data_IF_392973306152
#
_entry.id   IF_392973306152
#
_cell.length_a   1.000
_cell.length_b   1.000
_cell.length_c   1.000
_cell.angle_alpha   90.00
_cell.angle_beta   90.00
_cell.angle_gamma   90.00
#
_symmetry.space_group_name_H-M   'P 1'
#
loop_
_entity.id
_entity.type
_entity.pdbx_description
1 polymer ?
#
# COMPACT_ATOMS: atom_id res chain seq x y z
N UNK A 1 -3.59 -23.69 21.72
CA UNK A 1 -3.72 -23.19 20.08
C UNK A 1 -5.02 -22.07 19.91
N UNK A 2 -5.69 -22.00 20.85
CA UNK A 2 -7.18 -21.62 20.90
C UNK A 2 -7.52 -20.14 21.88
N UNK A 3 -6.85 -18.84 21.94
CA UNK A 3 -7.74 -18.13 22.54
C UNK A 3 -7.27 -16.91 21.74
N UNK A 4 -5.80 -17.11 20.97
CA UNK A 4 -5.63 -15.54 20.14
C UNK A 4 -6.45 -15.39 18.21
N UNK A 5 -7.32 -16.80 17.92
CA UNK A 5 -7.99 -16.78 16.40
C UNK A 5 -8.57 -17.69 16.78
N UNK A 6 -9.94 -17.34 17.29
CA UNK A 6 -10.87 -18.03 18.14
C UNK A 6 -11.89 -18.61 16.54
N UNK A 7 -11.59 -18.52 15.65
CA UNK A 7 -12.47 -17.82 14.60
C UNK A 7 -11.57 -19.29 13.49
N UNK A 8 -13.14 -19.42 12.79
CA UNK A 8 -12.86 -20.57 11.95
C UNK A 8 -13.10 -19.46 10.79
N UNK A 9 -11.85 -19.87 9.84
CA UNK A 9 -11.75 -19.11 8.34
C UNK A 9 -11.71 -20.26 7.36
N UNK A 10 -12.59 -19.71 6.23
CA UNK A 10 -13.28 -20.98 4.84
C UNK A 10 -12.34 -19.99 3.53
N UNK A 11 -12.09 -21.12 2.96
CA UNK A 11 -11.63 -20.39 1.51
C UNK A 11 -12.26 -20.72 0.06
N UNK A 12 -12.76 -20.44 -0.68
CA UNK A 12 -13.44 -20.56 -1.81
C UNK A 12 -12.60 -19.69 -2.91
N UNK A 13 -12.39 -20.54 -3.88
CA UNK A 13 -12.05 -20.40 -4.99
C UNK A 13 -12.66 -19.68 -5.95
N UNK A 14 -12.97 -18.25 -6.75
CA UNK A 14 -14.23 -17.73 -6.97
C UNK A 14 -13.12 -17.96 -8.49
N UNK A 15 -14.27 -18.75 -9.70
CA UNK A 15 -13.87 -18.34 -11.01
C UNK A 15 -14.12 -16.85 -11.57
N UNK A 16 -13.81 -16.80 -12.53
CA UNK A 16 -13.63 -15.29 -13.37
C UNK A 16 -14.76 -14.90 -13.76
N UNK A 17 -15.68 -16.66 -14.79
CA UNK A 17 -16.35 -16.52 -14.73
C UNK A 17 -17.79 -16.51 -13.65
N UNK A 18 -17.38 -16.08 -12.57
CA UNK A 18 -18.77 -16.19 -11.56
C UNK A 18 -19.52 -14.71 -12.08
N UNK A 19 -20.62 -14.65 -11.97
CA UNK A 19 -21.58 -13.72 -12.21
C UNK A 19 -22.22 -13.35 -10.60
N UNK A 20 -21.97 -13.82 -9.92
CA UNK A 20 -22.01 -13.51 -8.34
C UNK A 20 -22.15 -14.66 -6.93
N UNK A 21 -21.39 -13.81 -6.31
CA UNK A 21 -21.08 -14.42 -4.64
C UNK A 21 -22.14 -13.69 -3.46
N UNK A 22 -22.41 -14.89 -3.04
CA UNK A 22 -23.08 -14.63 -1.82
C UNK A 22 -23.16 -15.42 -0.57
N UNK A 23 -22.94 -15.24 0.84
CA UNK A 23 -23.25 -16.01 1.99
C UNK A 23 -24.30 -16.35 2.07
N UNK A 24 -24.74 -17.57 1.97
CA UNK A 24 -26.07 -18.24 2.08
C UNK A 24 -26.24 -19.10 3.67
N UNK A 25 -26.99 -19.22 4.24
CA UNK A 25 -27.56 -20.22 5.44
C UNK A 25 -26.28 -19.91 6.60
N UNK A 26 -26.03 -18.59 6.63
CA UNK A 26 -25.07 -17.82 7.55
C UNK A 26 -25.88 -17.60 9.06
N UNK A 27 -25.49 -18.53 10.26
CA UNK A 27 -26.24 -18.15 11.07
C UNK A 27 -25.02 -17.43 11.94
N UNK A 28 -25.17 -15.92 12.05
CA UNK A 28 -24.56 -15.43 12.48
C UNK A 28 -24.92 -14.18 13.55
N UNK A 29 -24.32 -13.59 14.71
CA UNK A 29 -25.46 -12.46 15.28
C UNK A 29 -25.26 -11.05 14.54
N UNK A 30 -23.86 -10.90 13.73
CA UNK A 30 -24.08 -9.81 12.78
C UNK A 30 -23.02 -10.44 11.33
N UNK A 31 -23.60 -10.10 10.62
CA UNK A 31 -22.99 -10.05 8.93
C UNK A 31 -22.70 -9.39 8.53
N UNK A 32 -21.55 -9.60 7.28
CA UNK A 32 -20.91 -8.21 7.04
C UNK A 32 -20.16 -8.90 5.73
N UNK A 33 -20.49 -8.40 4.46
CA UNK A 33 -21.48 -7.32 4.42
C UNK A 33 -22.74 -7.80 4.60
N UNK A 34 -23.92 -6.83 5.18
CA UNK A 34 -24.72 -7.26 5.50
C UNK A 34 -25.82 -7.42 5.07
N UNK A 35 -25.77 -7.19 3.59
CA UNK A 35 -26.17 -7.70 1.96
C UNK A 35 -26.54 -8.96 2.05
N UNK A 36 -25.03 -9.38 2.22
CA UNK A 36 -24.28 -10.91 1.89
C UNK A 36 -23.70 -11.15 0.84
N UNK A 37 -24.22 -10.22 -0.28
CA UNK A 37 -23.12 -9.91 -1.21
C UNK A 37 -21.80 -9.85 -1.04
N UNK A 38 -21.09 -10.46 -2.01
CA UNK A 38 -19.31 -10.25 -2.03
C UNK A 38 -18.85 -9.92 -3.05
N UNK A 39 -17.83 -8.81 -3.39
CA UNK A 39 -17.58 -8.24 -4.44
C UNK A 39 -17.25 -9.03 -5.26
N UNK A 40 -17.12 -9.33 -6.49
CA UNK A 40 -16.70 -9.98 -7.69
C UNK A 40 -15.52 -8.78 -8.39
N UNK A 41 -14.75 -9.38 -9.38
CA UNK A 41 -13.81 -9.07 -10.34
C UNK A 41 -14.83 -8.75 -11.40
N UNK A 42 -14.74 -7.29 -11.55
CA UNK A 42 -15.50 -7.06 -13.04
C UNK A 42 -15.23 -6.99 -13.97
N UNK A 43 -14.09 -7.16 -14.34
CA UNK A 43 -12.91 -7.94 -15.43
C UNK A 43 -12.78 -9.19 -15.82
N UNK A 44 -12.95 -9.93 -17.40
CA UNK A 44 -12.79 -10.90 -17.46
C UNK A 44 -11.55 -11.19 -18.20
N UNK A 45 -11.08 -12.24 -18.37
CA UNK A 45 -9.32 -12.75 -18.73
C UNK A 45 -8.31 -11.38 -20.23
N UNK A 46 -9.99 -10.93 -21.21
CA UNK A 46 -9.71 -9.92 -22.16
C UNK A 46 -9.85 -8.53 -21.91
N UNK A 47 -10.56 -8.07 -20.32
CA UNK A 47 -10.49 -6.64 -20.08
C UNK A 47 -9.47 -6.66 -18.94
N UNK A 48 -9.89 -5.51 -17.88
CA UNK A 48 -8.71 -4.69 -17.33
C UNK A 48 -9.42 -4.17 -15.85
N UNK A 49 -9.24 -3.89 -14.80
CA UNK A 49 -9.99 -3.54 -13.62
C UNK A 49 -9.83 -1.52 -14.15
N UNK A 50 -10.79 -0.86 -14.18
CA UNK A 50 -10.70 0.63 -14.50
C UNK A 50 -10.79 1.47 -13.98
N UNK A 51 -10.60 1.16 -12.19
CA UNK A 51 -10.67 2.26 -11.38
C UNK A 51 -10.19 1.45 -9.88
N UNK A 52 -8.64 1.90 -9.85
CA UNK A 52 -7.90 1.12 -8.88
C UNK A 52 -7.91 2.24 -7.77
N UNK A 53 -8.22 1.46 -6.47
CA UNK A 53 -7.92 2.29 -5.34
C UNK A 53 -6.65 2.55 -4.26
N UNK A 54 -5.57 3.04 -4.16
CA UNK A 54 -4.07 2.37 -3.50
C UNK A 54 -4.31 3.11 -2.15
N UNK A 55 -4.07 2.09 -1.54
CA UNK A 55 -4.28 2.65 0.50
C UNK A 55 -3.07 1.76 0.79
N UNK A 56 -2.58 2.31 2.37
CA UNK A 56 -1.25 1.69 2.91
C UNK A 56 -1.54 2.26 3.94
N UNK A 57 -0.93 1.25 5.30
CA UNK A 57 -0.59 1.75 6.40
C UNK A 57 -1.41 2.29 7.19
N UNK A 58 -2.44 1.41 7.81
CA UNK A 58 -4.17 1.86 7.71
C UNK A 58 -4.13 2.28 9.17
N UNK A 59 -3.49 0.94 9.94
CA UNK A 59 -4.03 0.68 10.96
C UNK A 59 -4.16 1.99 12.09
N UNK A 60 -4.32 2.13 13.23
CA UNK A 60 -4.31 2.74 14.43
C UNK A 60 -2.80 2.57 15.44
N UNK A 61 -2.34 3.85 15.03
CA UNK A 61 -1.04 3.85 15.95
C UNK A 61 -1.30 3.67 17.60
N UNK A 62 -1.16 2.68 18.45
CA UNK A 62 -0.65 2.37 19.71
C UNK A 62 0.20 1.33 20.17
N UNK A 63 1.45 2.33 20.14
CA UNK A 63 3.26 1.74 20.50
C UNK A 63 2.78 1.69 21.55
N UNK A 64 3.71 0.70 22.48
CA UNK A 64 4.24 0.18 23.48
C UNK A 64 4.83 1.36 24.31
N UNK A 65 5.46 2.39 23.78
CA UNK A 65 5.84 3.83 24.38
C UNK A 65 6.01 4.66 23.49
N UNK A 66 5.72 6.22 23.87
CA UNK A 66 5.20 7.20 23.14
C UNK A 66 3.81 7.61 22.64
N UNK A 67 3.84 8.57 21.57
CA UNK A 67 2.29 8.91 21.16
C UNK A 67 1.61 7.53 21.23
N UNK A 68 -0.03 8.08 21.21
CA UNK A 68 -0.88 7.20 21.07
C UNK A 68 -1.63 7.88 20.21
N UNK A 69 -2.35 6.99 18.65
CA UNK A 69 -3.06 7.87 17.84
C UNK A 69 -4.59 7.74 18.61
N UNK A 70 -5.40 8.98 18.73
CA UNK A 70 -6.77 8.42 18.85
C UNK A 70 -7.77 7.71 18.07
N UNK A 71 -8.13 6.46 18.16
CA UNK A 71 -8.55 5.71 17.58
C UNK A 71 -10.05 5.92 17.64
N UNK A 72 -10.58 5.99 18.70
CA UNK A 72 -11.71 6.54 18.64
C UNK A 72 -12.32 8.23 17.63
N UNK A 73 -11.28 8.76 17.43
CA UNK A 73 -11.50 9.95 16.57
C UNK A 73 -11.25 9.80 15.36
N UNK A 74 -12.17 9.51 14.18
CA UNK A 74 -12.11 9.59 13.24
C UNK A 74 -11.60 10.74 11.95
N UNK A 75 -11.52 12.12 12.48
CA UNK A 75 -11.79 13.20 12.16
C UNK A 75 -9.87 13.87 12.24
N UNK A 76 -9.29 13.91 13.54
CA UNK A 76 -8.32 13.78 13.50
C UNK A 76 -6.94 13.38 14.18
N UNK A 77 -7.46 11.76 15.02
CA UNK A 77 -6.51 10.74 15.48
C UNK A 77 -6.36 9.84 14.55
N UNK A 78 -7.25 9.18 13.84
CA UNK A 78 -7.15 7.80 12.73
C UNK A 78 -8.10 8.09 11.82
N UNK A 79 -7.74 8.72 10.64
CA UNK A 79 -8.41 8.99 9.82
C UNK A 79 -8.54 7.85 8.90
N UNK A 80 -8.65 6.86 8.99
CA UNK A 80 -8.33 5.38 7.97
C UNK A 80 -9.83 4.81 7.80
N UNK A 81 -10.65 5.32 8.80
CA UNK A 81 -12.19 5.25 8.68
C UNK A 81 -13.33 6.19 7.44
N UNK A 82 -12.55 7.03 7.55
CA UNK A 82 -13.12 8.63 6.72
C UNK A 82 -12.30 7.85 5.43
N UNK A 83 -11.12 7.66 5.23
CA UNK A 83 -10.37 7.23 3.61
C UNK A 83 -11.05 5.81 2.97
N UNK A 84 -11.18 4.82 3.76
CA UNK A 84 -11.66 3.89 3.53
C UNK A 84 -13.40 4.27 2.65
N UNK A 85 -14.18 4.89 3.60
CA UNK A 85 -15.59 5.87 3.31
C UNK A 85 -15.47 6.57 1.92
N UNK A 86 -14.41 7.39 1.68
CA UNK A 86 -14.04 7.65 0.87
C UNK A 86 -13.37 7.17 -0.63
N UNK A 87 -12.63 6.65 -0.59
CA UNK A 87 -12.29 5.60 -1.78
C UNK A 87 -13.33 4.80 -2.16
N UNK A 88 -14.08 4.28 -0.83
CA UNK A 88 -15.31 3.73 -1.60
C UNK A 88 -16.70 4.55 -2.39
N UNK A 89 -16.81 5.17 -1.85
CA UNK A 89 -17.51 6.00 -2.61
C UNK A 89 -17.25 7.59 -3.14
N UNK A 90 -16.22 7.75 -3.17
CA UNK A 90 -15.83 8.87 -4.48
C UNK A 90 -15.10 8.03 -5.57
N UNK A 91 -14.20 7.29 -5.34
CA UNK A 91 -13.45 6.59 -6.26
C UNK A 91 -14.45 5.63 -6.61
N UNK A 92 -14.94 4.66 -5.67
CA UNK A 92 -15.60 3.72 -6.23
C UNK A 92 -15.25 2.38 -7.25
N UNK A 93 -14.31 2.28 -6.19
CA UNK A 93 -13.08 1.32 -7.41
C UNK A 93 -13.76 -0.15 -7.83
N UNK A 94 -12.64 -0.46 -8.68
CA UNK A 94 -13.43 -2.21 -9.10
C UNK A 94 -12.55 -2.78 -8.20
N UNK A 95 -11.27 -2.27 -8.39
CA UNK A 95 -10.07 -3.29 -7.29
C UNK A 95 -9.45 -2.34 -6.28
N UNK A 96 -9.33 -2.83 -4.95
CA UNK A 96 -8.47 -1.93 -4.27
C UNK A 96 -7.02 -3.03 -3.89
N UNK A 97 -6.13 -1.69 -3.92
CA UNK A 97 -4.86 -2.42 -3.50
C UNK A 97 -4.58 -2.04 -1.84
N UNK A 98 -3.64 -2.86 -0.95
CA UNK A 98 -3.43 -2.40 -0.21
C UNK A 98 -2.01 -3.07 -0.02
N UNK A 99 -1.13 -1.87 0.29
CA UNK A 99 0.12 -2.00 0.42
C UNK A 99 0.98 -2.54 1.72
N UNK A 100 0.00 -3.33 2.84
CA UNK A 100 0.96 -4.04 3.58
C UNK A 100 0.72 -2.76 5.39
N UNK A 101 0.59 -3.32 5.95
CA UNK A 101 0.78 -2.68 7.59
C UNK A 101 -0.81 -2.20 7.95
N UNK A 102 -1.19 -3.26 8.84
CA UNK A 102 -2.65 -3.41 8.78
C UNK A 102 -2.72 -3.27 10.49
N UNK A 103 -2.24 -3.53 11.36
CA UNK A 103 -2.09 -3.81 12.61
C UNK A 103 -1.04 -2.85 13.48
N UNK A 104 -1.51 -1.65 14.08
CA UNK A 104 -0.57 -0.56 14.51
C UNK A 104 -0.90 -1.00 16.16
N UNK A 105 -1.87 -1.78 17.07
CA UNK A 105 -2.24 -2.06 18.43
C UNK A 105 -0.88 -2.53 18.98
N UNK A 106 0.18 -2.47 19.04
CA UNK A 106 1.15 -3.16 20.47
C UNK A 106 1.28 -3.01 21.08
N UNK A 107 -0.18 -2.26 21.69
CA UNK A 107 -0.56 -2.19 22.99
C UNK A 107 -2.01 -1.56 23.04
N UNK A 108 -2.75 -2.69 23.37
CA UNK A 108 -4.41 -2.15 23.18
C UNK A 108 -4.56 -1.14 24.53
N UNK A 109 -4.37 -1.34 25.67
CA UNK A 109 -4.19 -0.74 26.82
C UNK A 109 -3.90 0.21 26.91
N UNK A 110 -3.49 1.03 26.11
CA UNK A 110 -3.36 2.61 26.20
C UNK A 110 -4.20 3.39 25.00
N UNK A 111 -5.29 2.71 24.86
CA UNK A 111 -6.19 3.46 23.98
C UNK A 111 -7.57 3.96 24.43
N UNK A 112 -8.68 4.14 24.18
CA UNK A 112 -9.70 4.83 24.89
C UNK A 112 -11.15 4.24 23.94
N UNK A 113 -10.97 3.50 23.51
CA UNK A 113 -11.92 2.73 22.70
C UNK A 113 -12.24 1.55 22.61
N UNK A 114 -11.69 0.92 24.06
CA UNK A 114 -12.42 -0.55 24.53
C UNK A 114 -13.52 -1.32 24.43
N UNK A 115 -14.64 0.00 24.81
CA UNK A 115 -15.81 0.12 24.88
C UNK A 115 -16.36 -0.20 23.29
N UNK A 116 -16.04 -0.03 22.46
CA UNK A 116 -16.59 -0.41 21.04
C UNK A 116 -15.61 -1.56 20.60
N UNK A 117 -14.34 -2.07 21.18
CA UNK A 117 -13.89 -3.15 20.57
C UNK A 117 -13.36 -3.89 21.75
N UNK A 118 -14.72 -4.24 22.33
CA UNK A 118 -14.07 -5.58 23.24
C UNK A 118 -13.22 -6.75 22.93
N UNK A 119 -12.64 -7.23 23.38
CA UNK A 119 -11.43 -8.32 23.12
C UNK A 119 -10.34 -7.89 22.38
N UNK A 120 -10.00 -6.39 22.10
CA UNK A 120 -9.00 -5.56 22.29
C UNK A 120 -8.93 -4.31 23.12
N UNK A 121 -8.55 -5.15 24.45
CA UNK A 121 -8.49 -4.10 25.16
C UNK A 121 -7.40 -4.00 26.37
N UNK A 122 -6.34 -5.29 26.27
CA UNK A 122 -5.16 -5.33 27.10
C UNK A 122 -3.90 -5.73 26.29
N UNK A 123 -2.51 -5.36 26.30
CA UNK A 123 -1.59 -5.87 25.90
C UNK A 123 -1.60 -7.19 25.53
N UNK A 124 -2.07 -8.26 26.00
CA UNK A 124 -1.97 -9.49 25.79
C UNK A 124 -2.96 -9.70 24.75
N UNK A 125 -4.10 -8.64 24.41
CA UNK A 125 -5.52 -9.15 22.90
C UNK A 125 -4.36 -8.20 22.01
N UNK A 126 -3.21 -7.55 21.71
CA UNK A 126 -2.37 -7.23 20.28
C UNK A 126 -2.32 -7.91 19.73
N UNK A 127 -2.75 -8.13 18.70
CA UNK A 127 -3.40 -8.78 17.45
C UNK A 127 -4.16 -10.13 17.30
N UNK A 128 -5.23 -9.91 18.49
CA UNK A 128 -6.30 -11.09 18.63
C UNK A 128 -7.21 -10.77 17.17
N UNK A 129 -7.66 -11.73 17.16
CA UNK A 129 -9.25 -11.46 15.95
C UNK A 129 -9.78 -10.17 16.51
N UNK A 130 -10.11 -9.33 17.84
CA UNK A 130 -10.85 -8.39 18.08
C UNK A 130 -10.11 -7.62 17.79
N UNK A 131 -8.93 -7.42 17.71
CA UNK A 131 -7.52 -6.29 17.01
C UNK A 131 -7.56 -6.22 16.20
N UNK A 132 -7.64 -7.35 14.87
CA UNK A 132 -7.43 -6.88 13.44
C UNK A 132 -8.82 -6.61 13.08
N UNK A 133 -9.74 -6.87 14.02
CA UNK A 133 -11.84 -6.60 13.57
C UNK A 133 -11.57 -4.53 14.03
N UNK A 134 -10.57 -4.48 14.80
CA UNK A 134 -10.77 -3.29 14.95
C UNK A 134 -9.67 -2.11 14.48
N UNK A 135 -8.71 -2.90 13.76
CA UNK A 135 -7.79 -2.41 12.90
C UNK A 135 -7.94 -2.08 11.58
N UNK A 136 -8.77 -3.47 11.06
CA UNK A 136 -8.67 -3.02 9.74
C UNK A 136 -10.17 -3.69 9.26
N UNK A 137 -10.80 -4.49 9.44
CA UNK A 137 -11.83 -5.08 8.84
C UNK A 137 -13.40 -3.82 9.21
N UNK A 138 -13.18 -3.35 10.33
CA UNK A 138 -14.71 -2.58 10.39
C UNK A 138 -14.41 -1.29 9.94
N UNK A 139 -13.28 -0.75 10.05
CA UNK A 139 -12.49 0.59 9.66
C UNK A 139 -13.20 0.36 7.79
N UNK A 140 -12.47 -0.23 7.15
CA UNK A 140 -12.39 -1.02 5.82
C UNK A 140 -14.00 -1.37 5.67
N UNK A 141 -15.05 -1.84 6.48
CA UNK A 141 -15.23 -2.58 5.66
C UNK A 141 -16.87 -1.96 4.53
N UNK A 142 -16.68 -0.66 4.20
CA UNK A 142 -17.45 -0.12 3.33
C UNK A 142 -16.70 -0.42 2.20
N UNK A 143 -15.01 -0.15 1.94
CA UNK A 143 -14.43 -0.74 0.92
C UNK A 143 -14.45 -2.10 1.00
N UNK A 144 -14.48 -2.66 1.53
CA UNK A 144 -13.83 -4.09 1.45
C UNK A 144 -15.96 -4.63 0.88
N UNK A 145 -16.93 -4.17 1.65
CA UNK A 145 -18.36 -4.48 0.27
C UNK A 145 -17.87 -3.75 -0.64
N UNK A 146 -17.27 -3.06 -1.33
CA UNK A 146 -17.60 -2.08 -2.38
C UNK A 146 -17.01 -3.18 -3.54
N UNK A 147 -15.31 -3.72 -3.26
CA UNK A 147 -14.24 -4.29 -4.32
C UNK A 147 -13.71 -5.29 -3.59
N UNK A 148 -13.40 -6.45 -4.81
CA UNK A 148 -12.27 -7.19 -4.47
C UNK A 148 -10.86 -6.56 -4.01
N UNK A 149 -9.80 -6.91 -2.86
CA UNK A 149 -8.94 -6.95 -2.70
C UNK A 149 -7.57 -7.30 -2.79
N UNK A 150 -6.67 -6.76 -3.71
CA UNK A 150 -5.24 -7.21 -3.27
C UNK A 150 -4.14 -6.79 -2.49
N UNK A 151 -3.73 -8.01 -1.50
CA UNK A 151 -2.78 -7.55 -0.30
C UNK A 151 -1.46 -7.56 -0.33
N UNK A 152 -0.31 -6.83 0.30
CA UNK A 152 1.12 -7.19 0.44
C UNK A 152 0.96 -7.32 2.18
N UNK A 153 1.75 -7.81 2.84
CA UNK A 153 2.40 -7.93 4.05
C UNK A 153 3.40 -6.63 4.05
N UNK A 154 3.17 -6.18 5.31
CA UNK A 154 3.52 -5.23 5.73
C UNK A 154 4.81 -5.56 6.93
N UNK A 155 5.82 -4.76 7.90
CA UNK A 155 6.38 -5.08 9.01
C UNK A 155 5.52 -4.71 9.84
N UNK A 156 4.53 -4.34 10.13
CA UNK A 156 3.99 -4.35 11.49
C UNK A 156 3.18 -6.01 11.69
N UNK A 157 3.14 -6.41 10.75
CA UNK A 157 2.87 -8.23 10.52
C UNK A 157 4.09 -8.83 10.31
N UNK A 158 5.28 -8.50 9.81
CA UNK A 158 6.26 -9.75 10.07
C UNK A 158 6.31 -10.54 11.72
N UNK A 159 6.87 -12.19 11.41
CA UNK A 159 6.65 -12.86 12.55
C UNK A 159 7.58 -12.22 13.72
N UNK A 160 6.70 -12.99 15.29
CA UNK A 160 7.67 -12.81 16.20
C UNK A 160 8.32 -13.56 16.34
N UNK A 161 9.39 -13.54 17.26
CA UNK A 161 10.46 -14.92 17.10
C UNK A 161 9.93 -16.42 17.74
N UNK A 162 8.78 -15.93 17.58
CA UNK A 162 8.35 -17.89 17.99
C UNK A 162 7.90 -18.37 16.37
N UNK A 163 7.57 -17.80 15.29
CA UNK A 163 6.95 -17.97 14.49
C UNK A 163 5.80 -18.57 14.18
N UNK A 164 4.99 -18.05 15.32
CA UNK A 164 3.48 -18.36 15.61
C UNK A 164 2.85 -17.19 16.34
N UNK A 165 1.74 -16.97 16.45
CA UNK A 165 0.83 -16.09 16.77
C UNK A 165 1.57 -14.49 16.16
N UNK A 166 0.88 -13.70 16.91
CA UNK A 166 1.12 -12.34 16.66
C UNK A 166 0.71 -11.61 15.47
N UNK A 167 1.45 -10.47 15.23
CA UNK A 167 1.02 -9.98 13.52
C UNK A 167 0.98 -10.32 12.38
N UNK A 168 2.33 -11.03 12.59
CA UNK A 168 2.48 -12.47 11.51
C UNK A 168 1.56 -13.67 11.32
N UNK A 169 1.45 -14.25 12.54
CA UNK A 169 0.31 -15.30 12.76
C UNK A 169 -0.65 -14.39 12.23
N UNK A 170 -1.65 -13.05 12.36
CA UNK A 170 -2.48 -12.72 12.10
C UNK A 170 -2.69 -12.62 10.47
N UNK A 171 -1.87 -12.50 9.94
CA UNK A 171 -1.64 -12.31 8.33
C UNK A 171 -1.31 -13.66 7.81
N UNK A 172 -0.99 -14.60 8.30
CA UNK A 172 -1.67 -15.86 7.44
C UNK A 172 -2.53 -16.73 8.06
N UNK A 173 -3.19 -15.87 8.98
CA UNK A 173 -4.31 -16.52 9.63
C UNK A 173 -5.80 -15.87 8.36
N UNK A 174 -5.59 -14.84 8.12
CA UNK A 174 -7.19 -13.92 7.60
C UNK A 174 -6.46 -12.95 6.09
N UNK A 175 -4.90 -12.93 5.78
CA UNK A 175 -4.92 -11.82 5.59
C UNK A 175 -4.17 -12.68 3.77
N UNK A 176 -3.51 -13.44 3.96
CA UNK A 176 -2.68 -13.80 3.40
C UNK A 176 -3.33 -15.15 1.93
N UNK A 177 -2.02 -15.34 1.03
CA UNK A 177 -3.31 -15.94 -0.23
C UNK A 177 -2.68 -17.56 0.29
N UNK A 178 -1.61 -17.73 1.47
CA UNK A 178 -2.32 -19.08 1.79
C UNK A 178 -2.54 -19.22 3.23
N UNK A 179 -3.46 -18.98 3.60
CA UNK A 179 -3.98 -19.45 4.56
C UNK A 179 -3.66 -20.42 5.87
N UNK A 180 -3.51 -20.30 7.38
CA UNK A 180 -3.10 -21.08 8.08
C UNK A 180 -3.68 -21.04 9.25
N UNK A 181 -4.19 -22.41 9.80
CA UNK A 181 -4.77 -22.64 10.61
C UNK A 181 -4.47 -22.59 12.27
N UNK A 182 -3.13 -22.70 12.19
CA UNK A 182 -2.39 -23.27 13.34
C UNK A 182 -1.51 -21.96 13.56
N UNK A 183 -1.62 -20.19 13.13
CA UNK A 183 -1.59 -19.44 13.74
C UNK A 183 0.46 -19.26 13.35
N UNK A 184 0.94 -20.31 12.21
CA UNK A 184 2.18 -20.57 11.58
C UNK A 184 2.60 -18.95 11.21
N UNK A 185 4.05 -18.96 11.03
CA UNK A 185 3.91 -17.37 10.13
C UNK A 185 5.58 -17.87 9.39
N UNK A 186 5.88 -17.35 8.05
CA UNK A 186 7.20 -17.54 7.65
C UNK A 186 7.69 -16.14 7.59
N UNK A 187 9.28 -16.19 7.47
CA UNK A 187 9.18 -14.86 7.46
C UNK A 187 9.83 -14.71 5.88
N UNK A 188 9.58 -15.31 4.83
CA UNK A 188 9.64 -14.55 3.71
C UNK A 188 8.60 -15.61 3.05
N UNK A 189 7.90 -15.04 1.87
CA UNK A 189 6.31 -15.85 1.43
C UNK A 189 7.50 -15.47 -0.37
N UNK A 190 7.22 -16.66 -1.06
CA UNK A 190 7.07 -16.48 -2.83
C UNK A 190 5.90 -15.19 -3.19
N UNK A 191 6.63 -14.41 -3.94
CA UNK A 191 6.05 -13.36 -5.23
C UNK A 191 4.64 -14.40 -5.30
N UNK A 192 3.68 -13.70 -5.21
CA UNK A 192 2.17 -13.87 -5.52
C UNK A 192 1.85 -13.17 -6.66
N UNK A 193 1.61 -13.74 -7.97
CA UNK A 193 1.06 -13.44 -8.85
C UNK A 193 -0.55 -13.60 -8.80
N UNK A 194 -1.46 -12.30 -8.88
CA UNK A 194 -3.16 -11.94 -9.38
C UNK A 194 -3.19 -11.95 -10.76
N UNK A 195 -4.06 -12.08 -11.58
CA UNK A 195 -4.49 -11.92 -12.83
C UNK A 195 -5.54 -11.19 -12.81
N UNK A 196 -5.47 -9.57 -12.45
CA UNK A 196 -6.65 -8.83 -13.30
C UNK A 196 -7.06 -8.43 -14.25
N UNK A 197 -7.31 -9.63 -15.39
CA UNK A 197 -7.57 -9.88 -16.60
C UNK A 197 -6.03 -9.66 -17.31
N UNK A 198 -6.01 -8.40 -18.27
CA UNK A 198 -5.24 -7.66 -18.80
C UNK A 198 -4.15 -6.94 -18.06
N UNK A 199 -4.24 -6.60 -17.15
CA UNK A 199 -3.49 -6.14 -15.89
C UNK A 199 -3.53 -7.26 -14.91
N UNK A 200 -1.71 -7.70 -15.34
CA UNK A 200 -1.06 -8.56 -13.69
C UNK A 200 -0.68 -7.55 -12.62
N UNK A 201 -1.09 -8.02 -11.59
CA UNK A 201 -0.49 -7.73 -10.26
C UNK A 201 0.47 -8.42 -9.40
N UNK A 202 1.82 -8.21 -8.77
CA UNK A 202 2.36 -9.43 -8.16
C UNK A 202 2.62 -8.62 -6.74
N UNK A 203 2.41 -9.41 -5.89
CA UNK A 203 2.87 -9.03 -4.35
C UNK A 203 4.35 -9.49 -4.82
N UNK A 204 4.93 -8.82 -3.58
CA UNK A 204 6.19 -9.01 -2.87
C UNK A 204 6.44 -8.73 -1.47
N UNK A 205 6.38 -10.12 -0.76
CA UNK A 205 6.24 -9.86 0.97
C UNK A 205 7.69 -9.02 1.04
N UNK A 206 7.73 -7.84 1.45
CA UNK A 206 9.30 -7.03 1.71
C UNK A 206 8.77 -6.95 3.22
N UNK A 207 8.15 -7.22 3.86
CA UNK A 207 7.97 -7.01 5.48
C UNK A 207 9.38 -7.03 5.99
N UNK A 208 10.25 -8.13 5.82
CA UNK A 208 11.37 -8.08 6.71
C UNK A 208 12.93 -8.18 5.56
N UNK A 209 12.67 -6.58 4.87
CA UNK A 209 13.75 -5.98 3.77
C UNK A 209 13.64 -5.19 4.69
N UNK A 210 15.27 -5.30 5.02
CA UNK A 210 15.81 -4.00 5.67
C UNK A 210 14.95 -3.76 7.02
N UNK A 211 15.24 -4.36 7.65
CA UNK A 211 13.98 -4.84 9.28
C UNK A 211 14.45 -3.15 10.46
N UNK A 212 15.20 -3.18 9.99
CA UNK A 212 16.06 -1.55 10.91
C UNK A 212 15.46 -0.43 10.50
N UNK A 213 15.52 -0.56 8.80
CA UNK A 213 15.58 0.83 7.92
C UNK A 213 16.65 1.42 8.41
N UNK A 214 18.01 0.50 8.60
CA UNK A 214 19.41 1.27 8.59
C UNK A 214 19.84 1.27 7.69
N UNK A 215 19.06 0.89 6.37
CA UNK A 215 20.23 0.28 4.66
C UNK A 215 20.66 -1.41 5.01
N UNK A 216 20.13 -1.92 5.67
CA UNK A 216 20.70 -3.44 5.48
C UNK A 216 20.43 -4.07 4.27
N UNK A 217 21.47 -4.89 3.58
CA UNK A 217 21.15 -5.87 2.34
C UNK A 217 21.28 -6.93 3.05
N UNK A 218 21.16 -7.67 4.28
CA UNK A 218 21.28 -8.78 4.18
C UNK A 218 20.65 -9.49 3.51
N UNK A 219 19.50 -9.71 3.18
CA UNK A 219 18.06 -10.50 2.60
C UNK A 219 18.46 -10.31 1.00
N UNK A 220 19.26 -9.69 0.55
CA UNK A 220 19.48 -9.38 -0.88
C UNK A 220 19.73 -10.28 -1.91
N UNK A 221 20.03 -11.58 -1.45
CA UNK A 221 20.02 -13.10 -2.19
C UNK A 221 18.55 -13.85 -2.17
N UNK A 222 17.81 -13.43 -1.34
CA UNK A 222 16.20 -13.99 -1.00
C UNK A 222 15.68 -12.86 -2.03
N UNK A 223 15.84 -11.60 -2.41
CA UNK A 223 14.88 -10.93 -2.65
C UNK A 223 15.57 -10.48 -4.21
N UNK A 224 16.71 -11.50 -4.57
CA UNK A 224 17.28 -11.47 -5.90
C UNK A 224 16.35 -12.47 -6.40
N UNK A 225 16.06 -13.79 -5.98
CA UNK A 225 15.43 -14.94 -6.45
C UNK A 225 13.71 -14.62 -6.47
N UNK A 226 13.34 -13.81 -5.86
CA UNK A 226 12.37 -13.02 -5.46
C UNK A 226 11.82 -12.06 -6.88
N UNK A 227 12.39 -11.24 -7.28
CA UNK A 227 12.03 -10.63 -8.44
C UNK A 227 12.60 -10.99 -9.76
N UNK A 228 13.55 -12.45 -9.66
CA UNK A 228 13.66 -12.68 -11.37
C UNK A 228 12.36 -13.79 -10.90
N UNK A 229 11.68 -14.56 -9.98
CA UNK A 229 10.31 -14.65 -10.51
C UNK A 229 9.12 -13.57 -10.72
N UNK A 230 9.53 -12.23 -10.29
CA UNK A 230 8.36 -11.55 -11.15
C UNK A 230 8.77 -11.31 -12.52
N UNK A 231 10.45 -10.97 -12.70
CA UNK A 231 10.59 -11.02 -13.76
C UNK A 231 9.85 -12.42 -14.77
N UNK A 232 10.15 -13.57 -14.26
CA UNK A 232 9.43 -14.91 -15.11
C UNK A 232 8.21 -15.02 -15.38
N UNK A 233 7.40 -14.09 -14.12
CA UNK A 233 6.09 -13.57 -14.62
C UNK A 233 5.37 -12.71 -15.52
N UNK A 234 6.07 -11.45 -16.00
CA UNK A 234 5.70 -10.59 -16.74
C UNK A 234 6.58 -11.33 -18.03
N UNK A 235 7.62 -12.38 -18.25
CA UNK A 235 8.00 -12.64 -19.15
C UNK A 235 6.87 -13.96 -19.90
N UNK A 236 6.35 -14.32 -19.37
CA UNK A 236 5.06 -15.30 -19.90
C UNK A 236 3.68 -14.94 -20.47
N UNK A 237 3.78 -13.40 -19.95
CA UNK A 237 2.56 -12.35 -20.81
C UNK A 237 3.01 -11.23 -21.12
N UNK A 238 4.75 -11.46 -22.31
CA UNK A 238 5.03 -10.34 -23.08
C UNK A 238 4.00 -8.51 -22.71
N UNK A 239 2.95 -9.06 -23.72
CA UNK A 239 1.96 -8.01 -23.86
C UNK A 239 0.79 -7.36 -23.03
N UNK A 240 1.01 -8.01 -21.60
CA UNK A 240 -0.07 -7.65 -19.99
C UNK A 240 0.70 -6.90 -19.78
N UNK A 241 0.23 -5.61 -19.21
CA UNK A 241 0.45 -4.79 -18.39
C UNK A 241 0.76 -5.64 -16.70
N UNK A 242 2.20 -5.36 -16.22
CA UNK A 242 2.26 -5.70 -14.51
C UNK A 242 2.52 -4.51 -14.20
N UNK A 243 1.59 -4.45 -12.69
CA UNK A 243 2.34 -3.99 -11.37
C UNK A 243 2.86 -4.62 -10.63
N UNK A 244 3.84 -4.25 -10.14
CA UNK A 244 4.56 -4.73 -8.61
C UNK A 244 3.99 -4.30 -7.65
N UNK A 245 3.46 -4.82 -6.75
CA UNK A 245 3.19 -4.03 -5.12
C UNK A 245 3.91 -4.70 -4.11
N UNK A 246 4.33 -4.13 -3.05
CA UNK A 246 5.14 -4.53 -2.12
C UNK A 246 4.86 -3.48 -1.01
N UNK A 247 4.77 -3.91 0.46
CA UNK A 247 4.96 -2.72 1.47
C UNK A 247 6.29 -1.89 1.48
N UNK A 248 7.55 -2.16 1.62
CA UNK A 248 8.91 -1.49 1.66
C UNK A 248 8.85 -1.10 0.65
N UNK A 249 9.25 0.35 0.05
CA UNK A 249 9.50 0.48 -1.32
C UNK A 249 10.65 0.34 -1.80
N UNK A 250 11.29 0.23 -3.55
CA UNK A 250 12.37 0.27 -3.68
C UNK A 250 13.15 1.54 -4.02
N UNK A 251 12.48 2.62 -4.03
CA UNK A 251 13.19 3.62 -4.89
C UNK A 251 12.53 5.05 -4.68
N UNK A 252 11.76 4.88 -3.20
CA UNK A 252 10.98 6.14 -2.64
C UNK A 252 12.55 7.20 -1.83
N UNK A 253 12.61 8.30 -2.01
CA UNK A 253 13.21 9.25 -1.56
C UNK A 253 12.54 9.90 -0.45
N UNK A 254 13.22 9.89 0.72
CA UNK A 254 12.87 10.23 2.09
C UNK A 254 13.23 11.46 2.09
N UNK A 255 14.42 11.79 2.04
CA UNK A 255 15.38 13.11 2.16
C UNK A 255 16.12 13.70 0.93
N UNK A 256 16.11 14.84 0.60
CA UNK A 256 17.55 15.50 -0.35
C UNK A 256 17.84 16.62 0.04
N UNK A 257 19.00 16.81 -0.06
CA UNK A 257 19.63 18.00 -0.37
C UNK A 257 20.45 18.94 -1.29
N UNK A 258 21.42 19.74 -1.45
CA UNK A 258 21.64 20.63 -2.91
C UNK A 258 22.72 20.15 -3.39
N UNK A 259 23.41 19.13 -2.78
CA UNK A 259 24.68 18.62 -3.79
C UNK A 259 24.06 17.40 -4.25
N UNK A 260 24.81 16.83 -5.39
CA UNK A 260 24.36 15.80 -6.01
C UNK A 260 24.63 14.58 -5.54
N UNK A 261 24.35 13.62 -4.80
CA UNK A 261 24.28 12.43 -3.97
C UNK A 261 24.06 12.27 -2.30
N UNK A 262 23.72 13.96 -2.04
CA UNK A 262 23.17 14.19 -1.02
C UNK A 262 21.38 13.54 -0.82
N UNK A 263 21.02 12.39 -0.95
CA UNK A 263 19.82 12.11 -1.25
C UNK A 263 19.77 10.57 0.19
N UNK A 264 18.66 10.77 0.38
CA UNK A 264 18.03 9.42 1.33
C UNK A 264 17.29 8.73 0.61
N UNK A 265 17.07 7.25 -0.06
CA UNK A 265 16.20 6.55 -0.56
C UNK A 265 16.37 5.29 0.41
N UNK A 266 15.03 4.68 0.55
CA UNK A 266 15.09 3.29 1.14
C UNK A 266 15.10 2.26 0.91
N UNK A 267 14.93 0.68 1.61
CA UNK A 267 15.08 -0.18 1.45
C UNK A 267 16.11 -0.74 0.51
N UNK A 268 17.19 -0.18 0.72
CA UNK A 268 18.49 -0.21 -0.38
C UNK A 268 18.33 -1.81 -0.84
N UNK A 269 18.19 -3.00 0.15
CA UNK A 269 18.61 -4.05 -0.75
C UNK A 269 17.02 -4.81 -1.73
N UNK A 270 16.65 -4.29 -1.71
CA UNK A 270 15.51 -4.65 -2.87
C UNK A 270 15.91 -3.79 -4.37
N UNK A 271 16.58 -2.33 -3.99
CA UNK A 271 16.62 -1.95 -5.33
C UNK A 271 17.87 -2.72 -5.52
N UNK A 272 19.07 -3.13 -4.94
CA UNK A 272 19.91 -4.22 -5.71
C UNK A 272 19.69 -5.21 -5.91
N UNK A 273 19.08 -5.74 -4.73
CA UNK A 273 18.52 -6.92 -5.63
C UNK A 273 17.64 -7.27 -6.49
N UNK A 274 17.06 -5.85 -7.50
CA UNK A 274 17.11 -5.82 -8.56
C UNK A 274 18.10 -5.50 -9.99
N UNK A 275 18.65 -5.26 -9.20
CA UNK A 275 20.40 -4.94 -10.42
C UNK A 275 20.93 -6.38 -9.86
N UNK A 276 21.14 -7.50 -9.36
CA UNK A 276 21.47 -8.53 -9.27
C UNK A 276 20.53 -9.41 -9.87
N UNK A 277 19.36 -9.08 -10.12
CA UNK A 277 18.47 -10.09 -11.63
C UNK A 277 19.52 -10.39 -12.61
N UNK A 278 18.61 -11.08 -13.19
CA UNK A 278 18.96 -12.31 -14.28
C UNK A 278 19.17 -10.69 -15.41
N UNK A 279 17.77 -10.16 -15.96
CA UNK A 279 18.21 -9.52 -16.73
C UNK A 279 18.58 -7.68 -15.88
N UNK A 280 19.19 -7.67 -14.68
CA UNK A 280 19.82 -6.32 -13.92
C UNK A 280 18.43 -5.37 -13.98
N UNK A 281 17.32 -5.73 -13.84
CA UNK A 281 16.55 -4.69 -13.99
C UNK A 281 14.94 -6.00 -13.91
N UNK A 282 13.74 -4.91 -13.69
CA UNK A 282 12.19 -5.22 -13.32
C UNK A 282 11.91 -5.29 -15.12
N UNK A 283 11.40 -6.55 -15.78
CA UNK A 283 10.74 -6.47 -17.05
C UNK A 283 10.14 -5.35 -17.62
N UNK A 284 10.10 -5.21 -19.16
CA UNK A 284 9.94 -3.98 -19.74
C UNK A 284 8.17 -4.05 -19.50
N UNK A 285 7.55 -4.92 -19.35
CA UNK A 285 6.03 -4.90 -19.05
C UNK A 285 5.81 -4.81 -17.00
N UNK A 286 6.72 -4.77 -16.73
CA UNK A 286 6.39 -4.31 -14.93
C UNK A 286 6.01 -2.53 -15.28
N UNK A 287 5.43 -1.97 -15.04
CA UNK A 287 4.96 -0.74 -15.46
C UNK A 287 4.99 0.67 -14.86
N UNK A 288 4.39 0.20 -13.43
CA UNK A 288 4.08 0.59 -12.17
C UNK A 288 5.12 -0.14 -10.66
N UNK A 289 5.51 0.27 -9.82
CA UNK A 289 5.81 -0.21 -8.44
C UNK A 289 5.03 0.64 -7.60
N UNK A 290 4.39 -0.07 -6.93
CA UNK A 290 3.14 0.54 -5.69
C UNK A 290 3.99 0.16 -4.41
N UNK A 291 4.38 0.92 -3.30
CA UNK A 291 4.89 0.55 -2.35
C UNK A 291 4.32 1.06 -1.19
N UNK A 292 3.99 0.97 0.09
CA UNK A 292 3.66 1.77 1.23
C UNK A 292 4.71 2.19 2.65
N UNK A 293 4.69 1.60 3.65
CA UNK A 293 5.39 1.65 4.74
C UNK A 293 6.20 3.26 5.20
N UNK A 294 6.46 4.11 4.25
CA UNK A 294 6.60 5.83 4.71
C UNK A 294 5.10 6.30 4.15
N UNK A 295 4.66 7.34 5.67
CA UNK A 295 3.59 7.33 6.04
C UNK A 295 3.28 8.74 5.24
N UNK A 296 3.50 8.83 3.61
CA UNK A 296 3.09 9.78 3.17
C UNK A 296 2.80 9.50 1.27
N UNK A 297 2.55 10.45 0.89
CA UNK A 297 2.26 9.61 -0.67
C UNK A 297 3.75 10.89 -1.31
N UNK A 298 3.91 9.86 -2.48
CA UNK A 298 5.18 10.41 -3.32
C UNK A 298 5.09 9.37 -4.59
N UNK A 299 5.17 10.28 -5.87
CA UNK A 299 5.38 9.62 -6.75
C UNK A 299 6.99 10.01 -7.21
N UNK A 300 7.87 9.54 -7.75
CA UNK A 300 8.99 9.16 -8.18
C UNK A 300 9.36 8.05 -9.71
N UNK A 301 9.93 9.19 -10.44
CA UNK A 301 10.39 8.82 -11.67
C UNK A 301 11.38 8.94 -12.74
N UNK A 302 12.11 8.36 -13.43
CA UNK A 302 13.78 7.71 -14.26
C UNK A 302 13.52 8.34 -15.25
N UNK A 303 12.53 8.13 -16.01
CA UNK A 303 12.60 8.80 -17.74
C UNK A 303 13.68 7.98 -18.10
N UNK A 304 13.80 6.54 -17.55
CA UNK A 304 14.18 5.40 -18.06
C UNK A 304 13.39 3.60 -17.95
N UNK A 305 14.15 2.71 -18.18
CA UNK A 305 13.24 1.74 -18.43
C UNK A 305 13.03 1.29 -16.96
N UNK A 306 13.25 1.57 -15.61
CA UNK A 306 13.23 1.13 -14.79
C UNK A 306 11.50 1.92 -14.23
N UNK A 307 10.64 1.19 -14.01
CA UNK A 307 8.98 1.18 -13.76
C UNK A 307 9.10 2.78 -12.55
N UNK A 308 8.38 3.90 -12.69
CA UNK A 308 8.28 4.49 -12.02
C UNK A 308 7.64 3.73 -10.74
N UNK A 309 7.84 4.76 -9.74
CA UNK A 309 7.12 4.18 -7.98
C UNK A 309 5.93 5.35 -7.58
N UNK A 310 5.22 4.49 -6.54
CA UNK A 310 4.15 5.16 -6.22
C UNK A 310 4.27 4.80 -5.02
N UNK A 311 4.52 5.72 -3.75
CA UNK A 311 4.55 5.39 -2.33
C UNK A 311 3.29 6.07 -1.61
N UNK A 312 1.87 4.93 -1.11
CA UNK A 312 1.17 5.20 -0.75
C UNK A 312 0.65 4.61 0.57
N UNK A 313 2.00 5.58 1.85
CA UNK A 313 1.36 4.85 3.12
C UNK A 313 1.00 5.95 4.19
N UNK A 314 0.12 7.27 3.02
CA UNK A 314 -0.77 8.09 4.26
C UNK A 314 -2.10 7.67 4.37
N UNK A 315 -2.36 6.85 5.03
CA UNK A 315 -3.77 5.89 4.81
C UNK A 315 -4.71 5.65 6.12
N UNK A 316 -3.58 6.15 7.24
CA UNK A 316 -4.27 5.80 8.85
C UNK A 316 -3.00 6.31 9.65
N UNK A 317 -1.54 5.54 9.42
CA UNK A 317 -0.49 5.75 10.57
C UNK A 317 0.05 7.28 10.90
N UNK A 318 0.21 7.22 11.47
CA UNK A 318 1.24 8.98 11.92
C UNK A 318 2.26 9.28 11.14
N UNK A 319 1.85 10.49 9.96
CA UNK A 319 2.36 11.40 8.56
C UNK A 319 4.21 10.96 9.51
N UNK A 320 4.85 11.16 8.20
CA UNK A 320 6.26 11.14 7.96
C UNK A 320 6.05 12.93 7.28
N UNK A 321 7.51 12.87 7.51
CA UNK A 321 7.92 14.39 6.71
C UNK A 321 8.33 13.75 5.47
N UNK A 322 8.48 14.29 4.47
CA UNK A 322 8.62 13.89 3.00
C UNK A 322 9.69 15.10 2.84
N UNK A 323 10.49 15.06 1.56
CA UNK A 323 11.16 15.67 0.84
C UNK A 323 10.95 17.29 0.16
N UNK A 324 11.72 18.21 0.18
CA UNK A 324 11.72 19.32 -0.87
C UNK A 324 11.63 18.53 -2.17
N UNK A 325 11.01 18.21 -3.26
CA UNK A 325 10.81 17.59 -4.51
C UNK A 325 12.11 18.45 -5.69
N UNK A 326 12.16 20.07 -5.32
CA UNK A 326 12.99 20.27 -6.17
C UNK A 326 14.36 19.67 -5.94
N UNK A 327 14.80 19.21 -4.52
CA UNK A 327 16.32 18.67 -4.27
C UNK A 327 16.50 17.17 -4.26
N UNK A 328 15.37 16.99 -4.97
CA UNK A 328 15.46 15.45 -5.58
C UNK A 328 15.59 15.51 -6.85
N UNK A 329 14.95 16.31 -7.38
CA UNK A 329 15.14 15.95 -9.15
C UNK A 329 16.79 16.03 -9.60
N UNK A 330 17.22 15.20 -10.20
CA UNK A 330 18.54 14.92 -10.51
C UNK A 330 19.33 14.12 -9.88
N UNK A 331 18.97 13.48 -8.24
CA UNK A 331 19.36 12.80 -7.00
C UNK A 331 19.69 11.99 -7.52
N UNK A 332 21.20 11.16 -7.49
CA UNK A 332 21.02 9.88 -8.18
C UNK A 332 20.36 8.57 -6.64
N UNK A 333 19.70 7.93 -7.27
CA UNK A 333 18.86 6.54 -6.99
C UNK A 333 18.54 5.35 -7.33
N UNK A 334 18.97 4.42 -6.57
CA UNK A 334 18.98 3.19 -6.66
C UNK A 334 20.19 2.63 -7.21
N UNK A 335 20.89 1.12 -7.69
CA UNK A 335 21.49 0.83 -7.83
C UNK A 335 21.17 -0.45 -9.41
N UNK A 336 21.88 -0.03 -10.69
CA UNK A 336 22.86 1.41 -10.54
C UNK A 336 22.36 2.26 -10.26
N UNK A 337 22.71 4.00 -9.37
CA UNK A 337 22.04 5.00 -9.70
C UNK A 337 21.89 5.59 -11.02
N UNK A 338 20.19 6.12 -11.02
CA UNK A 338 20.05 6.76 -11.97
C UNK A 338 19.59 8.06 -11.37
N UNK A 339 19.53 9.37 -12.22
CA UNK A 339 18.88 10.49 -11.66
C UNK A 339 17.45 10.56 -12.12
N UNK A 340 16.57 10.81 -10.98
CA UNK A 340 15.07 11.32 -10.87
C UNK A 340 14.96 12.40 -11.96
N UNK A 341 14.31 11.73 -12.39
CA UNK A 341 13.18 12.59 -13.43
C UNK A 341 12.33 13.37 -12.45
N UNK A 342 11.41 12.87 -12.22
CA UNK A 342 10.87 13.67 -11.36
C UNK A 342 10.41 13.01 -9.74
N UNK A 343 10.02 14.38 -8.88
CA UNK A 343 9.10 13.54 -7.62
C UNK A 343 7.96 14.72 -7.27
N UNK A 344 7.15 14.23 -6.98
CA UNK A 344 6.07 14.78 -6.48
C UNK A 344 4.96 14.05 -4.97
N UNK A 345 5.34 15.16 -3.90
CA UNK A 345 5.35 14.20 -2.80
C UNK A 345 3.83 15.29 -2.08
N UNK A 346 3.28 14.40 -1.65
CA UNK A 346 1.64 15.52 -0.72
C UNK A 346 2.42 15.59 0.58
N UNK A 347 2.78 17.03 0.57
CA UNK A 347 3.17 17.35 2.02
C UNK A 347 2.04 18.87 2.43
N UNK A 348 2.01 19.42 3.76
CA UNK A 348 1.22 20.32 4.01
C UNK A 348 1.93 21.94 3.83
N UNK A 349 3.50 21.24 3.43
CA UNK A 349 4.44 22.76 2.91
C UNK A 349 4.79 22.72 1.52
N UNK A 350 4.87 23.17 0.32
CA UNK A 350 5.77 22.82 -0.62
C UNK A 350 7.28 22.64 -1.01
N UNK A 351 7.83 22.84 0.41
CA UNK A 351 9.31 22.49 -0.15
C UNK A 351 9.33 21.11 1.37
N UNK A 352 8.55 20.07 1.35
CA UNK A 352 8.39 19.34 1.94
C UNK A 352 8.10 19.59 3.24
N UNK A 353 8.36 18.69 4.17
CA UNK A 353 7.96 18.96 5.91
C UNK A 353 6.45 17.56 5.91
N UNK A 354 5.90 17.91 6.48
CA UNK A 354 5.02 16.34 6.66
C UNK A 354 3.50 16.39 5.80
N UNK A 355 3.58 15.07 5.90
CA UNK A 355 2.66 14.63 4.65
C UNK A 355 1.33 14.81 5.22
N UNK A 356 0.59 14.15 3.91
CA UNK A 356 -0.69 14.38 3.91
C UNK A 356 -1.59 13.25 4.18
N UNK A 357 -2.64 13.06 4.68
CA UNK A 357 -3.46 11.92 4.79
C UNK A 357 -4.20 11.44 4.03
N UNK A 358 -4.57 10.83 3.09
CA UNK A 358 -5.21 10.19 2.20
C UNK A 358 -4.89 8.91 1.25
N UNK A 359 -5.14 8.46 0.34
CA UNK A 359 -5.12 7.18 -1.08
C UNK A 359 -4.49 8.00 -2.24
N UNK A 360 -4.88 6.76 -3.03
CA UNK A 360 -4.39 7.20 -4.41
C UNK A 360 -5.63 6.26 -5.30
N UNK A 361 -6.07 7.54 -5.84
CA UNK A 361 -7.02 6.57 -7.24
C UNK A 361 -6.36 6.99 -8.59
N UNK A 362 -6.54 5.38 -9.00
CA UNK A 362 -5.90 5.46 -10.28
C UNK A 362 -6.90 5.10 -11.31
N UNK A 363 -7.44 5.53 -12.36
CA UNK A 363 -8.04 5.48 -13.45
C UNK A 363 -7.62 5.06 -14.78
N UNK A 364 -8.21 4.27 -15.25
CA UNK A 364 -7.48 3.51 -16.67
C UNK A 364 -8.40 4.44 -17.64
N UNK A 365 -7.94 4.78 -18.20
CA UNK A 365 -8.28 5.68 -19.96
C UNK A 365 -8.08 4.55 -20.85
N UNK A 366 -8.72 4.37 -21.46
CA UNK A 366 -9.34 3.57 -22.80
C UNK A 366 -8.55 4.13 -24.34
N UNK A 367 -9.45 5.47 -23.70
CA UNK A 367 -8.65 6.32 -25.09
C UNK A 367 -7.25 6.58 -24.99
N UNK A 368 -6.65 6.78 -23.87
CA UNK A 368 -5.19 6.55 -24.22
C UNK A 368 -4.23 5.47 -23.47
N UNK A 369 -4.66 4.00 -23.88
CA UNK A 369 -4.21 3.03 -23.41
C UNK A 369 -3.42 3.38 -22.25
N UNK A 370 -3.77 4.04 -20.80
CA UNK A 370 -2.97 4.28 -19.78
C UNK A 370 -3.52 4.74 -18.34
N UNK A 371 -3.02 4.54 -17.59
CA UNK A 371 -3.90 5.24 -15.97
C UNK A 371 -3.36 6.43 -16.09
N UNK A 372 -4.59 6.81 -15.28
CA UNK A 372 -4.69 8.86 -14.40
C UNK A 372 -4.73 8.09 -13.21
N UNK A 373 -3.62 8.60 -12.46
CA UNK A 373 -2.71 9.01 -11.05
C UNK A 373 -3.15 9.72 -10.51
N UNK A 374 -3.98 10.06 -9.36
CA UNK A 374 -4.38 11.47 -8.43
C UNK A 374 -4.20 10.96 -7.04
N UNK A 375 -3.64 12.04 -6.49
CA UNK A 375 -3.92 11.62 -4.54
C UNK A 375 -5.16 12.84 -4.32
N UNK A 376 -6.15 11.76 -3.36
CA UNK A 376 -6.93 12.06 -3.22
C UNK A 376 -6.43 12.18 -1.36
N UNK A 377 -7.48 13.28 -0.53
CA UNK A 377 -7.17 13.54 0.39
C UNK A 377 -8.48 12.87 1.06
N UNK A 378 -8.10 12.65 2.78
CA UNK A 378 -9.63 12.01 3.55
C UNK A 378 -10.77 12.35 3.03
N UNK A 379 -11.38 13.56 2.32
CA UNK A 379 -12.71 13.72 2.00
C UNK A 379 -13.14 13.26 0.11
N UNK A 380 -11.84 12.91 -0.48
CA UNK A 380 -12.01 12.37 -1.63
C UNK A 380 -11.40 13.55 -2.62
N UNK A 381 -10.67 14.65 -2.26
CA UNK A 381 -10.76 15.84 -3.07
C UNK A 381 -9.54 15.46 -3.40
N UNK A 382 -9.13 15.68 -5.16
CA UNK A 382 -7.86 15.87 -5.32
C UNK A 382 -7.14 16.76 -4.91
N UNK A 383 -5.45 15.98 -4.50
CA UNK A 383 -4.45 17.08 -4.18
C UNK A 383 -3.60 17.41 -4.78
N UNK A 384 -2.62 17.78 -5.34
CA UNK A 384 -1.44 18.06 -6.30
C UNK A 384 -2.00 17.75 -7.74
N UNK A 385 -1.51 17.64 -8.91
CA UNK A 385 -1.19 17.60 -9.72
C UNK A 385 -2.08 16.16 -10.31
N UNK A 386 -2.89 15.96 -11.21
CA UNK A 386 -3.34 14.37 -11.92
C UNK A 386 -2.27 13.95 -12.99
N UNK A 387 -2.00 13.02 -12.88
CA UNK A 387 -0.93 12.64 -13.49
C UNK A 387 -1.41 11.60 -14.46
N UNK A 388 -0.20 10.85 -15.53
CA UNK A 388 -0.97 9.68 -16.20
C UNK A 388 0.55 8.90 -16.53
N UNK A 389 0.48 7.84 -16.35
CA UNK A 389 1.46 6.44 -16.82
C UNK A 389 1.95 6.75 -18.19
N UNK A 390 3.21 7.00 -18.13
CA UNK A 390 3.17 7.00 -19.96
C UNK A 390 3.49 5.50 -20.45
N UNK A 391 3.03 5.42 -21.85
CA UNK A 391 2.61 4.13 -22.32
C UNK A 391 4.53 3.65 -23.01
N UNK A 392 4.96 4.69 -22.83
CA UNK A 392 6.78 4.55 -22.99
C UNK A 392 7.32 3.34 -22.24
N UNK A 393 7.65 2.24 -23.10
CA UNK A 393 8.36 1.21 -21.76
C UNK A 393 9.80 1.45 -22.03
N UNK A 394 10.62 2.13 -22.86
CA UNK A 394 11.84 2.30 -23.06
C UNK A 394 12.12 3.08 -21.86
N UNK A 395 11.05 4.36 -21.82
CA UNK A 395 11.44 5.73 -21.05
C UNK A 395 10.11 6.32 -20.03
N UNK A 396 10.04 4.94 -19.34
CA UNK A 396 8.93 5.35 -18.20
C UNK A 396 8.74 6.07 -17.20
N UNK A 397 7.75 7.17 -17.54
CA UNK A 397 7.81 8.13 -16.41
C UNK A 397 6.06 8.20 -15.80
N UNK A 398 5.85 9.19 -14.95
CA UNK A 398 4.90 10.30 -14.85
C UNK A 398 4.49 11.09 -15.96
N UNK A 399 3.68 11.57 -16.56
CA UNK A 399 3.29 12.50 -17.29
C UNK A 399 2.40 13.95 -16.71
N UNK A 400 2.82 14.66 -15.80
CA UNK A 400 1.99 15.61 -15.24
C UNK A 400 1.93 16.91 -16.27
N UNK A 401 0.87 17.48 -15.25
CA UNK A 401 0.72 19.25 -16.14
C UNK A 401 1.92 19.97 -16.05
N UNK A 402 2.12 20.67 -17.23
CA UNK A 402 3.20 21.69 -16.93
C UNK A 402 3.40 22.39 -15.59
N UNK A 403 4.75 22.81 -14.98
CA UNK A 403 4.21 23.59 -13.50
C UNK A 403 4.15 22.87 -12.41
N UNK A 404 3.73 21.76 -12.23
CA UNK A 404 3.89 20.74 -11.74
C UNK A 404 4.96 20.05 -10.38
N UNK A 405 5.72 20.69 -11.15
CA UNK A 405 7.28 20.69 -10.26
C UNK A 405 7.06 21.79 -9.40
N UNK A 406 7.06 21.78 -7.65
CA UNK A 406 6.54 22.97 -6.82
C UNK A 406 7.56 23.69 -7.02
N UNK A 407 7.67 24.41 -8.33
CA UNK A 407 8.02 26.61 -8.66
C UNK A 407 7.22 26.83 -7.55
N UNK A 408 7.48 28.36 -6.89
CA UNK A 408 6.30 29.03 -5.94
C UNK A 408 5.53 29.30 -6.72
N UNK A 409 3.78 29.25 -6.62
CA UNK A 409 3.12 29.93 -6.62
C UNK A 409 1.92 29.33 -7.30
N UNK A 410 0.15 29.44 -6.58
CA UNK A 410 -0.52 28.95 -6.96
C UNK A 410 -0.83 27.48 -6.91
N UNK A 411 -2.21 27.31 -6.24
CA UNK A 411 -3.14 28.33 -5.67
C UNK A 411 -3.82 27.32 -4.48
N UNK A 412 -4.21 28.03 -3.33
CA UNK A 412 -4.87 27.66 -2.25
C UNK A 412 -5.95 27.12 -1.87
N UNK A 413 -6.76 26.32 -1.33
CA UNK A 413 -8.03 26.66 -0.51
C UNK A 413 -7.53 26.69 1.29
N UNK A 414 -7.91 27.45 1.70
CA UNK A 414 -7.33 27.79 3.11
C UNK A 414 -6.83 28.93 3.89
N UNK A 415 -7.92 30.28 3.81
CA UNK A 415 -7.61 30.95 4.38
C UNK A 415 -7.68 30.82 6.26
N UNK A 416 -7.10 31.42 6.92
CA UNK A 416 -7.36 31.38 8.36
C UNK A 416 -8.94 30.99 8.78
N UNK A 417 -9.79 30.21 9.36
CA UNK A 417 -10.81 30.40 10.20
C UNK A 417 -10.17 31.33 11.45
N UNK A 418 -10.59 32.50 11.65
CA UNK A 418 -9.91 33.25 13.07
C UNK A 418 -11.56 32.77 14.15
N UNK A 419 -10.92 31.97 15.03
CA UNK A 419 -11.47 31.55 16.14
C UNK A 419 -11.95 32.48 17.16
N UNK A 420 -13.68 32.14 17.11
CA UNK A 420 -14.45 33.41 18.44
C UNK A 420 -15.23 32.54 19.12
#
# INVERSE_FOLDING_TARGET
>A
MGAQFPTTVCEVGVPLTASGARLEQVAAAVLHPGDRRLPLPGWTSTTRPQRIAVIGDTGCSVPKAGAVQNCADHQTGWPFPTIANSAATVTRPDLVIHVGDYLYREDPDRENDKQRNPGCTTTADAASWDCVVADFFRPAQTLLAGAPVALTRGNHEDCNQNFKGGAGGAWFRYLADDLRGDGTCDRYTDPVAIRAGLLNLVSLDSSFADPMDNGSTAAKAVFTRQLDQVNQYAQRRPGEDFFLFTHKPLWMVKSAGHTTGDVTWLTRVLGDAVADTAPHRLARNVRLVLSGHVHLYQMVDFDTVRPPQLTVGSSGGPLDDGPDDLLVLGQPVGTPPQPVHQSITQTVGPTGGTGVFGYADLGYSSTGNTWVLTFRNTNGRVLGPTCRLDTNLADKSFLCPPGTSTGPGTNRPGGPVAVR
#
